data_IF_982594584024
#
_entry.id   IF_982594584024
#
_cell.length_a   1.000
_cell.length_b   1.000
_cell.length_c   1.000
_cell.angle_alpha   90.00
_cell.angle_beta   90.00
_cell.angle_gamma   90.00
#
_symmetry.space_group_name_H-M   'P 1'
#
loop_
_entity.id
_entity.type
_entity.pdbx_description
1 polymer ?
#
# COMPACT_ATOMS: atom_id res chain seq x y z
N UNK A 1 5.80 8.52 9.53
CA UNK A 1 5.31 7.82 8.67
C UNK A 1 4.44 7.37 7.46
N UNK A 2 3.11 8.52 8.00
CA UNK A 2 1.74 8.99 6.92
C UNK A 2 1.27 7.70 7.11
N UNK A 3 1.23 7.15 8.24
CA UNK A 3 0.53 5.68 8.08
C UNK A 3 -0.69 6.40 9.80
N UNK A 4 -1.38 6.04 9.56
CA UNK A 4 -3.05 6.60 10.38
C UNK A 4 -3.47 4.99 10.80
N UNK A 5 -3.16 5.11 12.10
CA UNK A 5 -3.60 4.44 13.36
C UNK A 5 -5.05 4.09 13.34
N UNK A 6 -5.50 3.18 13.54
CA UNK A 6 -7.34 2.84 13.68
C UNK A 6 -7.37 1.69 15.23
N UNK A 7 -7.40 1.99 15.77
CA UNK A 7 -7.71 0.67 16.71
C UNK A 7 -9.64 0.14 17.07
N UNK A 8 -9.16 -1.22 17.02
CA UNK A 8 -10.56 -2.20 16.80
C UNK A 8 -10.38 -2.81 18.04
N UNK A 9 -11.44 -2.89 18.67
CA UNK A 9 -11.23 -3.49 20.38
C UNK A 9 -12.53 -4.05 20.46
N UNK A 10 -12.95 -5.15 20.84
CA UNK A 10 -14.16 -6.05 21.99
C UNK A 10 -14.50 -5.03 22.94
N UNK A 11 -13.49 -4.34 23.18
CA UNK A 11 -13.68 -3.82 25.31
C UNK A 11 -14.25 -2.61 24.90
N UNK A 12 -14.19 -2.06 26.18
CA UNK A 12 -15.41 -0.76 26.42
C UNK A 12 -14.28 0.43 25.48
N UNK A 13 -15.36 1.13 25.03
CA UNK A 13 -14.55 2.57 24.43
C UNK A 13 -13.76 3.75 25.01
N UNK A 14 -14.32 3.68 26.07
CA UNK A 14 -13.47 4.57 27.10
C UNK A 14 -11.89 3.70 27.37
N UNK A 15 -11.84 2.33 28.14
CA UNK A 15 -10.79 1.70 28.00
C UNK A 15 -10.00 1.70 26.48
N UNK A 16 -10.45 1.31 25.67
CA UNK A 16 -9.94 1.28 24.54
C UNK A 16 -9.10 2.82 24.28
N UNK A 17 -9.53 3.67 24.64
CA UNK A 17 -9.80 5.19 24.31
C UNK A 17 -8.60 5.49 25.10
N UNK A 18 -8.47 5.24 26.30
CA UNK A 18 -7.63 5.13 27.87
C UNK A 18 -5.89 4.67 27.24
N UNK A 19 -6.08 3.14 26.54
CA UNK A 19 -5.09 2.90 26.42
C UNK A 19 -4.65 3.50 24.86
N UNK A 20 -4.82 4.12 24.29
CA UNK A 20 -4.95 4.76 23.30
C UNK A 20 -3.91 5.34 23.08
N UNK A 21 -4.25 6.73 24.69
CA UNK A 21 -3.79 7.12 24.47
C UNK A 21 -2.04 7.62 25.04
N UNK A 22 -2.48 6.34 26.16
CA UNK A 22 -1.22 6.07 26.82
C UNK A 22 0.12 5.23 25.80
N UNK A 23 -0.36 5.06 24.90
CA UNK A 23 0.31 4.50 23.65
C UNK A 23 0.98 5.79 22.64
N UNK A 24 0.16 6.63 23.05
CA UNK A 24 0.46 8.20 21.83
C UNK A 24 -0.63 7.99 20.85
N UNK A 25 -1.28 7.22 20.79
CA UNK A 25 -2.56 7.27 19.47
C UNK A 25 -3.72 8.33 19.84
N UNK A 26 -3.64 9.12 18.91
CA UNK A 26 -4.32 10.74 18.72
C UNK A 26 -5.96 9.76 19.03
N UNK A 27 -6.95 10.54 19.82
CA UNK A 27 -7.99 9.87 20.18
C UNK A 27 -8.97 11.08 19.69
N UNK A 28 -8.37 11.66 18.06
CA UNK A 28 -9.58 13.12 17.76
C UNK A 28 -11.30 12.46 17.82
N UNK A 29 -11.75 13.54 18.38
CA UNK A 29 -12.82 13.57 18.55
C UNK A 29 -13.76 12.53 19.31
N UNK A 30 -13.06 11.35 20.26
CA UNK A 30 -13.54 10.61 20.85
C UNK A 30 -13.51 9.38 20.70
N UNK A 31 -13.80 8.20 21.53
CA UNK A 31 -14.16 7.08 21.08
C UNK A 31 -15.14 6.50 20.87
N UNK A 32 -15.37 6.02 19.48
CA UNK A 32 -16.73 5.66 19.30
C UNK A 32 -17.16 3.79 19.73
N UNK A 33 -18.38 3.68 20.08
CA UNK A 33 -19.10 2.73 20.10
C UNK A 33 -19.52 1.74 18.62
N UNK A 34 -18.93 0.55 18.64
CA UNK A 34 -19.19 -0.52 17.56
C UNK A 34 -20.56 -0.79 17.58
N UNK A 35 -21.75 -0.72 18.54
CA UNK A 35 -22.75 -0.81 18.05
C UNK A 35 -23.10 0.02 17.54
N UNK A 36 -22.68 1.15 17.55
CA UNK A 36 -23.62 2.54 17.14
C UNK A 36 -23.17 2.48 15.32
N UNK A 37 -22.33 2.16 15.28
CA UNK A 37 -21.71 2.18 13.70
C UNK A 37 -22.73 2.59 12.36
N UNK A 38 -22.92 3.39 11.86
CA UNK A 38 -23.38 3.79 10.42
C UNK A 38 -23.84 2.39 9.66
N UNK A 39 -24.92 2.19 8.99
CA UNK A 39 -24.69 1.08 8.57
C UNK A 39 -24.64 0.96 6.83
N UNK A 40 -24.75 2.30 6.49
CA UNK A 40 -24.91 3.02 5.32
C UNK A 40 -22.79 3.54 5.12
N UNK A 41 -22.34 2.30 4.20
CA UNK A 41 -20.85 2.55 3.84
C UNK A 41 -20.49 4.64 4.16
N UNK A 42 -20.96 5.19 2.94
CA UNK A 42 -20.65 6.85 2.71
C UNK A 42 -20.72 7.47 4.02
N UNK A 43 -21.93 7.28 5.36
CA UNK A 43 -21.63 7.41 6.95
C UNK A 43 -20.49 6.98 7.62
N UNK A 44 -20.04 5.70 7.24
CA UNK A 44 -19.00 5.02 7.89
C UNK A 44 -17.95 5.41 7.41
N UNK A 45 -17.70 5.64 6.17
CA UNK A 45 -16.53 6.34 5.47
C UNK A 45 -16.15 7.94 6.61
N UNK A 46 -17.20 8.78 6.72
CA UNK A 46 -17.21 10.21 7.07
C UNK A 46 -16.63 9.51 8.05
N UNK A 47 -17.40 8.81 9.41
CA UNK A 47 -16.78 8.70 10.30
C UNK A 47 -15.05 8.46 10.47
N UNK A 48 -15.00 7.18 9.95
CA UNK A 48 -13.77 6.79 10.14
C UNK A 48 -12.67 7.53 9.92
N UNK A 49 -12.82 8.64 8.77
CA UNK A 49 -11.92 10.02 8.57
C UNK A 49 -11.60 10.94 9.87
N UNK A 50 -12.46 10.64 10.78
CA UNK A 50 -12.75 11.70 12.40
C UNK A 50 -12.29 10.89 13.41
N UNK A 51 -12.87 9.93 13.22
CA UNK A 51 -12.28 8.98 14.52
C UNK A 51 -11.31 7.55 14.40
N UNK A 52 -10.70 7.03 15.18
CA UNK A 52 -9.13 6.32 15.29
C UNK A 52 -9.45 5.12 16.33
N UNK A 53 -10.56 5.58 17.05
CA UNK A 53 -10.78 4.38 18.11
C UNK A 53 -12.31 3.91 17.87
N UNK A 54 -12.41 2.84 18.16
CA UNK A 54 -13.93 1.84 18.06
C UNK A 54 -13.79 0.86 19.13
N UNK A 55 -14.71 0.95 20.46
CA UNK A 55 -14.84 -0.47 21.20
C UNK A 55 -16.07 -0.78 21.13
N UNK A 56 -15.99 -2.53 21.92
CA UNK A 56 -17.21 -2.66 21.75
C UNK A 56 -17.83 -3.77 20.20
N UNK A 57 -16.57 -3.40 19.33
CA UNK A 57 -17.13 -3.70 18.08
C UNK A 57 -16.88 -5.32 17.72
N UNK A 58 -17.75 -5.66 16.78
CA UNK A 58 -18.23 -7.33 16.54
C UNK A 58 -17.03 -7.58 15.32
N UNK A 59 -16.93 -8.67 15.52
CA UNK A 59 -16.23 -9.31 14.18
C UNK A 59 -16.26 -9.09 12.88
N UNK A 60 -17.93 -8.78 12.23
CA UNK A 60 -18.62 -8.69 11.09
C UNK A 60 -17.88 -7.35 10.94
N UNK A 61 -18.41 -6.55 11.76
CA UNK A 61 -18.05 -4.98 11.89
C UNK A 61 -17.16 -4.77 11.74
N UNK A 62 -15.47 -5.53 11.98
CA UNK A 62 -14.24 -5.37 11.77
C UNK A 62 -13.92 -5.28 10.10
N UNK A 63 -14.47 -6.39 9.80
CA UNK A 63 -14.40 -6.53 8.55
C UNK A 63 -15.07 -5.52 7.65
N UNK A 64 -16.18 -4.62 8.24
CA UNK A 64 -16.86 -3.43 7.47
C UNK A 64 -16.23 -2.54 7.34
N UNK A 65 -15.79 -2.38 8.03
CA UNK A 65 -14.45 -1.19 8.56
C UNK A 65 -13.86 -1.14 7.51
N UNK A 66 -12.74 -2.52 7.65
CA UNK A 66 -11.81 -2.63 6.87
C UNK A 66 -12.38 -2.18 4.96
N UNK A 67 -13.68 -2.48 5.01
CA UNK A 67 -13.93 -2.73 3.30
C UNK A 67 -14.52 -1.15 2.97
N UNK A 68 -15.12 -0.84 4.00
CA UNK A 68 -15.39 0.56 3.46
C UNK A 68 -14.10 1.97 3.62
N UNK A 69 -12.49 1.44 4.26
CA UNK A 69 -11.62 2.18 4.00
C UNK A 69 -10.65 1.76 2.78
N UNK A 70 -11.24 0.47 2.21
CA UNK A 70 -10.18 0.29 1.00
C UNK A 70 -11.48 0.91 -0.25
N UNK A 71 -12.98 1.20 0.10
CA UNK A 71 -13.69 1.36 -0.85
C UNK A 71 -13.44 2.97 -1.11
N UNK A 72 -13.13 3.83 0.54
CA UNK A 72 -12.51 4.94 0.60
C UNK A 72 -10.98 4.84 -0.64
N UNK A 73 -10.38 3.99 -1.20
CA UNK A 73 -9.07 3.91 -1.74
C UNK A 73 -8.09 3.81 -0.89
N UNK A 74 -8.09 3.73 0.39
CA UNK A 74 -7.15 3.35 1.50
C UNK A 74 -6.57 1.72 0.91
N UNK A 75 -4.96 2.14 1.32
CA UNK A 75 -4.31 0.81 1.54
C UNK A 75 -4.22 0.63 2.88
N UNK A 76 -5.36 -0.69 3.52
CA UNK A 76 -5.47 -0.86 4.77
C UNK A 76 -4.66 -2.23 5.34
N UNK A 77 -3.42 -2.28 5.86
CA UNK A 77 -3.28 -3.23 6.67
C UNK A 77 -3.81 -3.73 7.95
N UNK A 78 -4.52 -4.65 8.02
CA UNK A 78 -4.92 -5.06 9.66
C UNK A 78 -3.83 -5.84 10.09
N UNK A 79 -3.91 -5.65 11.77
CA UNK A 79 -2.96 -6.09 12.49
C UNK A 79 -4.25 -7.39 13.79
N UNK A 80 -3.95 -8.55 13.61
CA UNK A 80 -5.11 -9.08 15.14
C UNK A 80 -4.17 -10.49 15.25
N UNK A 81 -4.65 -11.04 16.54
CA UNK A 81 -4.03 -11.94 17.03
C UNK A 81 -5.12 -13.30 17.65
N UNK A 82 -6.67 -13.15 17.38
CA UNK A 82 -7.86 -14.10 17.79
C UNK A 82 -8.82 -14.33 16.43
N UNK A 83 -9.54 -15.66 17.03
CA UNK A 83 -10.48 -15.76 16.42
C UNK A 83 -11.08 -14.28 15.48
N UNK A 84 -11.67 -13.78 16.31
CA UNK A 84 -12.59 -12.40 15.81
C UNK A 84 -12.16 -11.21 15.02
N UNK A 85 -10.41 -11.57 14.65
CA UNK A 85 -9.88 -11.18 13.58
C UNK A 85 -10.22 -11.59 11.89
N UNK A 86 -10.44 -12.59 12.25
CA UNK A 86 -10.07 -13.50 10.87
C UNK A 86 -10.91 -12.61 9.99
N UNK A 87 -12.81 -12.52 10.13
CA UNK A 87 -12.93 -11.48 9.06
C UNK A 87 -12.35 -10.75 8.23
N UNK A 88 -12.33 -9.35 9.39
CA UNK A 88 -11.24 -8.16 8.94
C UNK A 88 -10.01 -8.25 8.09
N UNK A 89 -9.12 -9.39 9.15
CA UNK A 89 -7.51 -10.37 8.56
C UNK A 89 -8.01 -10.21 6.68
N UNK A 90 -9.22 -11.10 6.57
CA UNK A 90 -9.19 -11.41 4.98
C UNK A 90 -10.13 -9.96 4.29
N UNK A 91 -10.48 -9.42 4.48
CA UNK A 91 -10.94 -8.45 4.18
C UNK A 91 -9.73 -7.08 3.94
N UNK A 92 -8.11 -6.76 4.76
CA UNK A 92 -7.42 -6.18 4.49
C UNK A 92 -6.50 -6.54 2.86
N UNK A 93 -6.22 -5.49 2.61
CA UNK A 93 -5.09 -5.61 1.93
C UNK A 93 -3.76 -6.04 2.37
N UNK A 94 -3.07 -6.16 3.41
CA UNK A 94 -2.24 -7.14 4.07
C UNK A 94 -2.68 -7.10 5.19
N UNK A 95 -2.80 -8.28 5.82
CA UNK A 95 -3.29 -9.37 6.85
C UNK A 95 -1.55 -9.27 7.21
N UNK A 96 -1.44 -9.28 9.13
CA UNK A 96 -0.83 -9.71 10.01
C UNK A 96 -1.45 -10.03 11.07
N UNK A 97 -1.02 -11.57 11.03
CA UNK A 97 -0.89 -12.11 12.56
C UNK A 97 0.12 -11.99 13.50
N UNK A 98 -0.16 -11.69 14.76
CA UNK A 98 0.80 -12.37 16.04
C UNK A 98 1.47 -13.60 16.10
N UNK A 99 2.51 -13.76 16.47
CA UNK A 99 3.15 -15.33 16.55
C UNK A 99 2.38 -16.22 17.55
N UNK A 100 2.37 -15.29 18.59
CA UNK A 100 1.23 -16.07 19.34
C UNK A 100 -0.30 -15.96 19.15
N UNK A 101 -0.83 -15.41 18.59
CA UNK A 101 -1.94 -15.50 18.07
C UNK A 101 -2.77 -17.10 17.81
N UNK A 102 -3.65 -17.05 17.53
CA UNK A 102 -4.30 -18.57 17.12
C UNK A 102 -3.97 -18.82 15.76
N UNK A 103 -4.03 -20.29 15.38
CA UNK A 103 -3.51 -21.06 14.38
C UNK A 103 -4.84 -20.43 13.22
N UNK A 104 -5.70 -20.16 13.16
CA UNK A 104 -7.28 -19.74 12.69
C UNK A 104 -6.28 -18.05 12.14
N UNK A 105 -6.13 -17.48 12.77
CA UNK A 105 -5.54 -15.93 12.55
C UNK A 105 -4.04 -16.00 11.35
N UNK A 106 -3.32 -17.09 11.86
CA UNK A 106 -1.96 -16.87 11.03
C UNK A 106 -2.20 -17.93 9.94
N UNK A 107 -3.51 -18.34 9.61
CA UNK A 107 -3.26 -19.40 8.00
C UNK A 107 -3.91 -18.20 7.23
N UNK A 108 -4.49 -17.36 7.51
CA UNK A 108 -4.94 -16.16 6.54
C UNK A 108 -4.38 -15.10 6.50
N UNK A 109 -3.20 -14.85 7.57
CA UNK A 109 -2.62 -13.58 7.65
C UNK A 109 -1.33 -13.38 6.18
N UNK A 110 -0.80 -12.77 5.33
CA UNK A 110 -0.16 -12.35 4.56
C UNK A 110 1.12 -12.35 5.30
N UNK A 111 1.37 -12.09 6.31
CA UNK A 111 2.70 -12.09 7.75
C UNK A 111 2.84 -12.13 8.48
N UNK A 112 3.43 -12.97 9.64
CA UNK A 112 3.34 -13.93 11.27
C UNK A 112 4.23 -13.36 11.84
N UNK A 113 3.88 -11.92 12.94
CA UNK A 113 5.52 -11.51 13.71
C UNK A 113 5.29 -12.62 14.52
N UNK A 114 6.47 -13.05 14.27
CA UNK A 114 6.79 -14.73 14.56
C UNK A 114 7.10 -14.68 16.60
N UNK A 115 7.60 -12.90 16.68
CA UNK A 115 7.98 -12.99 18.48
C UNK A 115 6.87 -11.84 19.07
N UNK A 116 5.81 -11.70 18.23
CA UNK A 116 4.52 -10.68 18.21
C UNK A 116 4.75 -9.58 19.01
N UNK A 117 6.34 -8.79 18.10
CA UNK A 117 6.89 -7.54 18.74
C UNK A 117 6.52 -6.62 17.55
N UNK A 118 5.61 -5.91 18.08
CA UNK A 118 4.80 -4.35 17.17
C UNK A 118 6.06 -3.64 17.06
N UNK A 119 7.27 -3.57 17.34
CA UNK A 119 8.16 -2.50 17.03
C UNK A 119 8.42 -2.90 15.73
N UNK A 120 8.61 -4.07 14.91
CA UNK A 120 9.16 -4.72 13.68
C UNK A 120 8.05 -3.78 12.85
N UNK A 121 7.07 -3.81 12.63
CA UNK A 121 6.18 -3.24 11.60
C UNK A 121 6.38 -1.64 11.00
N UNK A 122 7.29 -0.70 11.73
CA UNK A 122 7.64 0.57 11.51
C UNK A 122 9.19 0.29 10.42
N UNK A 123 9.80 -1.12 10.50
CA UNK A 123 10.68 -1.32 10.09
C UNK A 123 10.36 -2.36 8.89
N UNK A 124 9.39 -2.71 8.43
CA UNK A 124 8.75 -3.50 7.50
C UNK A 124 8.15 -3.05 6.80
N UNK A 125 7.49 -1.69 7.19
CA UNK A 125 7.28 -0.82 6.08
C UNK A 125 8.01 0.08 5.54
N UNK A 126 9.57 0.35 6.49
CA UNK A 126 10.35 1.14 6.01
C UNK A 126 10.97 0.16 4.49
N UNK A 127 11.27 -0.99 4.96
CA UNK A 127 11.73 -1.65 4.01
C UNK A 127 10.67 -2.30 2.35
N UNK A 128 9.57 -2.33 2.57
CA UNK A 128 8.44 -2.22 2.03
C UNK A 128 8.88 -1.28 1.02
N UNK A 129 8.59 0.35 1.38
CA UNK A 129 8.82 1.47 0.83
C UNK A 129 10.45 1.62 -0.03
N UNK A 130 11.03 1.05 0.37
CA UNK A 130 12.58 0.89 -0.18
C UNK A 130 12.72 -0.28 -1.52
N UNK A 131 12.15 -1.39 -1.00
CA UNK A 131 11.70 -2.48 -1.97
C UNK A 131 11.15 -1.63 -3.37
N UNK A 132 10.09 -1.27 -2.85
CA UNK A 132 9.54 -0.35 -4.21
C UNK A 132 9.75 0.44 -5.21
N UNK A 133 10.98 1.39 -3.99
CA UNK A 133 11.26 2.48 -4.96
C UNK A 133 12.34 2.00 -5.44
N UNK A 134 13.26 1.18 -5.27
CA UNK A 134 14.10 0.51 -6.29
C UNK A 134 13.64 0.04 -7.21
N UNK A 135 12.05 -0.85 -7.18
CA UNK A 135 11.51 -1.28 -8.62
C UNK A 135 11.30 -0.07 -8.99
N UNK A 136 10.66 0.81 -8.49
CA UNK A 136 10.16 2.08 -9.96
C UNK A 136 11.87 2.50 -10.41
N UNK A 137 12.59 2.27 -9.82
CA UNK A 137 13.55 2.64 -10.59
C UNK A 137 14.63 1.77 -11.55
N UNK A 138 14.16 0.68 -11.36
CA UNK A 138 14.75 0.01 -12.70
C UNK A 138 13.93 -0.05 -13.92
N UNK A 139 12.14 -0.23 -13.39
CA UNK A 139 11.03 0.16 -14.23
C UNK A 139 11.13 1.13 -15.00
N UNK A 140 12.05 2.67 -14.76
CA UNK A 140 12.05 3.48 -15.44
C UNK A 140 13.08 3.27 -17.06
N UNK A 141 14.06 2.28 -16.25
CA UNK A 141 14.85 2.27 -17.42
C UNK A 141 14.72 1.50 -18.56
N UNK A 142 14.04 0.14 -18.24
CA UNK A 142 13.13 -0.46 -19.10
C UNK A 142 12.06 -0.08 -20.26
N UNK A 143 10.97 0.74 -19.25
CA UNK A 143 10.24 1.74 -19.94
C UNK A 143 11.23 2.66 -21.28
N UNK A 144 12.00 3.12 -20.58
CA UNK A 144 13.08 4.25 -21.28
C UNK A 144 13.45 3.12 -22.70
N UNK A 145 13.72 2.11 -22.52
CA UNK A 145 14.51 0.96 -23.66
C UNK A 145 13.30 0.85 -24.47
N UNK A 146 11.89 0.39 -23.92
CA UNK A 146 11.24 0.11 -24.74
C UNK A 146 10.22 1.19 -25.54
N UNK A 147 10.39 2.64 -24.81
CA UNK A 147 9.88 3.82 -25.24
C UNK A 147 11.12 4.01 -26.72
N UNK A 148 12.46 3.98 -26.59
CA UNK A 148 13.45 3.86 -27.55
C UNK A 148 13.18 3.17 -28.79
N UNK A 149 13.53 1.82 -28.26
CA UNK A 149 13.17 0.75 -29.63
C UNK A 149 11.60 0.88 -30.76
N UNK A 150 10.49 1.22 -29.51
CA UNK A 150 9.68 1.54 -30.19
C UNK A 150 9.94 3.02 -31.32
N UNK A 151 10.47 3.96 -30.65
CA UNK A 151 10.83 5.16 -31.92
C UNK A 151 12.01 4.52 -32.86
N UNK A 152 12.80 3.98 -32.51
CA UNK A 152 13.32 3.47 -33.54
C UNK A 152 12.58 2.54 -34.84
N UNK A 153 11.34 1.75 -34.11
CA UNK A 153 10.88 1.27 -35.37
C UNK A 153 10.27 1.69 -35.63
N UNK A 154 9.09 2.81 -36.08
CA UNK A 154 8.02 3.80 -36.67
C UNK A 154 9.02 4.98 -36.96
N UNK A 155 10.57 5.33 -36.66
CA UNK A 155 10.93 6.13 -37.22
C UNK A 155 11.89 5.19 -38.78
N UNK A 156 12.18 4.24 -38.75
CA UNK A 156 12.50 3.25 -39.90
C UNK A 156 11.58 3.33 -40.92
N UNK A 157 10.40 2.61 -39.92
CA UNK A 157 9.12 2.56 -40.78
C UNK A 157 8.60 3.20 -41.37
N UNK A 158 8.57 4.44 -41.01
CA UNK A 158 8.31 5.48 -42.01
C UNK A 158 9.63 6.15 -42.81
N UNK A 159 10.70 5.89 -42.69
CA UNK A 159 11.83 6.37 -43.77
C UNK A 159 12.90 4.84 -44.52
N UNK A 160 12.46 4.91 -45.84
CA UNK A 160 13.06 3.28 -46.28
C UNK A 160 15.06 3.56 -46.22
N UNK A 161 15.08 3.36 -45.16
CA UNK A 161 16.34 3.66 -44.41
C UNK A 161 16.80 1.78 -43.82
N UNK A 162 17.66 1.52 -44.38
CA UNK A 162 18.44 0.08 -43.90
C UNK A 162 18.14 0.06 -42.71
N UNK A 163 17.65 -1.27 -41.67
CA UNK A 163 17.95 -1.11 -40.03
C UNK A 163 19.49 -1.34 -40.00
N UNK A 164 19.50 0.41 -39.06
CA UNK A 164 21.61 0.44 -38.54
C UNK A 164 21.60 0.03 -37.62
N UNK A 165 21.02 -0.92 -36.69
CA UNK A 165 21.39 -1.75 -35.56
C UNK A 165 21.28 -3.47 -36.16
N UNK A 166 22.66 -4.50 -35.58
CA UNK A 166 22.06 -5.39 -36.23
C UNK A 166 21.87 -5.82 -34.67
N UNK A 167 21.34 -7.10 -34.09
CA UNK A 167 20.80 -8.02 -33.06
C UNK A 167 21.99 -7.59 -32.14
N UNK A 168 23.34 -8.10 -32.24
CA UNK A 168 24.66 -8.27 -31.25
C UNK A 168 24.42 -6.91 -30.68
N UNK A 169 24.31 -5.86 -31.50
CA UNK A 169 24.56 -4.20 -31.26
C UNK A 169 23.48 -3.35 -29.99
N UNK A 170 22.24 -4.53 -30.55
CA UNK A 170 21.05 -4.02 -29.51
C UNK A 170 21.32 -5.22 -28.15
N UNK A 171 21.78 -5.83 -28.30
CA UNK A 171 22.32 -6.55 -27.25
C UNK A 171 22.98 -6.18 -26.14
N UNK A 172 24.44 -5.83 -26.68
CA UNK A 172 25.37 -5.34 -26.28
C UNK A 172 25.33 -3.85 -25.55
N UNK A 173 24.76 -2.97 -26.09
CA UNK A 173 23.70 -1.69 -26.16
C UNK A 173 22.81 -1.90 -24.51
N UNK A 174 22.10 -2.67 -24.69
CA UNK A 174 21.16 -3.37 -23.93
C UNK A 174 21.48 -3.79 -22.56
N UNK A 175 22.65 -4.45 -22.23
CA UNK A 175 23.58 -5.39 -21.27
C UNK A 175 24.26 -3.55 -20.91
N UNK A 176 25.02 -2.95 -21.25
CA UNK A 176 25.85 -1.66 -20.92
C UNK A 176 24.79 -0.46 -20.26
N UNK A 177 24.06 -0.12 -20.87
CA UNK A 177 22.69 1.02 -20.21
C UNK A 177 21.69 0.28 -19.86
N UNK A 178 21.20 -0.89 -19.76
CA UNK A 178 19.99 -1.08 -18.47
C UNK A 178 20.64 -2.04 -18.26
N UNK A 179 20.99 -2.96 -17.92
CA UNK A 179 21.75 -4.61 -17.29
C UNK A 179 23.00 -3.81 -15.94
N UNK A 180 23.65 -4.02 -16.61
CA UNK A 180 24.31 -3.02 -15.74
C UNK A 180 24.00 -1.83 -15.07
N UNK A 181 23.49 -1.10 -14.95
CA UNK A 181 23.54 0.41 -13.95
C UNK A 181 21.79 -0.06 -13.48
N UNK A 182 20.92 -0.98 -13.88
CA UNK A 182 20.08 -1.67 -13.20
C UNK A 182 20.35 -2.15 -12.04
N UNK A 183 21.39 -3.10 -12.15
CA UNK A 183 22.06 -3.96 -10.90
C UNK A 183 22.24 -2.99 -10.19
N UNK A 184 23.43 -1.78 -10.45
CA UNK A 184 23.65 -1.17 -9.25
C UNK A 184 22.91 -0.18 -8.37
N UNK A 185 21.65 0.05 -9.30
CA UNK A 185 20.43 0.83 -9.19
C UNK A 185 20.01 -0.24 -7.66
N UNK A 186 19.77 -1.18 -7.73
CA UNK A 186 18.88 -2.36 -7.53
C UNK A 186 19.59 -2.43 -5.96
N UNK A 187 21.34 -2.29 -6.30
CA UNK A 187 22.23 -2.30 -5.06
C UNK A 187 22.21 -1.23 -4.17
N UNK A 188 21.90 0.02 -4.72
CA UNK A 188 22.01 1.67 -4.14
C UNK A 188 21.21 1.40 -2.98
N UNK A 189 21.35 1.87 -1.89
CA UNK A 189 20.64 2.92 -1.00
C UNK A 189 19.48 3.64 -1.56
N UNK A 190 18.31 3.40 -1.33
CA UNK A 190 17.38 4.51 -1.76
C UNK A 190 17.06 5.49 0.04
N UNK A 191 17.78 6.46 -0.50
CA UNK A 191 17.12 7.26 0.25
C UNK A 191 15.91 8.79 0.07
N UNK A 192 15.03 8.82 0.91
CA UNK A 192 13.65 9.55 0.15
C UNK A 192 12.44 9.36 1.26
N UNK A 193 11.88 9.95 0.74
CA UNK A 193 10.51 10.08 1.39
C UNK A 193 9.48 9.07 -0.32
N UNK A 194 9.07 7.94 -0.24
CA UNK A 194 8.01 7.54 -0.92
C UNK A 194 6.88 7.84 -1.28
N UNK A 195 6.17 8.32 -2.30
CA UNK A 195 4.73 8.72 -2.65
C UNK A 195 4.61 7.97 -3.94
N UNK A 196 3.58 7.06 -3.10
CA UNK A 196 2.48 5.80 -4.05
C UNK A 196 2.06 7.45 -5.18
N UNK A 197 1.66 8.20 -5.18
CA UNK A 197 0.72 9.29 -5.55
C UNK A 197 1.63 9.53 -6.93
N UNK A 198 2.13 9.25 -7.62
CA UNK A 198 3.18 9.97 -8.72
C UNK A 198 2.98 8.67 -9.87
N UNK A 199 2.81 7.59 -9.80
CA UNK A 199 2.90 6.71 -11.05
C UNK A 199 1.61 6.75 -11.61
N UNK A 200 0.39 6.28 -10.77
CA UNK A 200 -0.98 6.06 -11.34
C UNK A 200 -1.73 7.43 -11.19
N UNK A 201 -1.72 8.47 -10.83
CA UNK A 201 -2.12 9.84 -10.66
C UNK A 201 -2.08 10.40 -11.93
N UNK A 202 -0.43 10.41 -12.51
CA UNK A 202 -0.53 11.62 -13.30
C UNK A 202 -1.26 11.11 -15.10
N UNK A 203 -1.60 9.71 -14.79
CA UNK A 203 -2.42 9.38 -15.60
C UNK A 203 -3.74 10.21 -15.86
N UNK A 204 -4.40 10.13 -14.59
CA UNK A 204 -5.52 10.51 -13.99
C UNK A 204 -5.89 12.03 -14.18
N UNK A 205 -5.03 13.06 -13.93
CA UNK A 205 -4.93 13.91 -14.39
C UNK A 205 -4.93 14.28 -15.65
N UNK A 206 -4.28 13.75 -16.53
CA UNK A 206 -4.29 13.75 -18.08
C UNK A 206 -5.57 13.86 -18.71
N UNK A 207 -6.49 12.68 -18.33
CA UNK A 207 -8.04 12.56 -18.71
C UNK A 207 -9.05 12.88 -17.97
N UNK A 208 -8.64 13.78 -16.79
CA UNK A 208 -9.54 14.32 -15.96
C UNK A 208 -9.30 15.90 -16.52
N UNK A 209 -8.82 16.62 -17.16
CA UNK A 209 -8.92 18.26 -17.81
C UNK A 209 -8.85 18.21 -18.65
N UNK A 210 -9.22 17.06 -19.52
CA UNK A 210 -9.30 16.89 -21.15
C UNK A 210 -11.33 17.42 -21.18
N UNK A 211 -11.74 16.64 -19.66
CA UNK A 211 -12.98 16.36 -19.84
C UNK A 211 -13.89 17.62 -19.20
N UNK A 212 -13.09 18.63 -18.97
CA UNK A 212 -13.86 20.22 -17.95
C UNK A 212 -13.75 21.22 -19.08
N UNK A 213 -12.97 21.25 -20.72
CA UNK A 213 -12.82 21.85 -21.59
C UNK A 213 -14.00 21.58 -22.60
N UNK A 214 -14.77 20.83 -22.49
CA UNK A 214 -15.55 21.13 -23.76
C UNK A 214 -17.22 21.09 -22.79
#
# INVERSE_FOLDING_TARGET
QGVRPIVLSGDRPETVAAIARDVGIPVDGGPVDGRELPAETAALQRLLRERSVIGRIAPEDKRRVIEALRDDGRYVAMIGDGVNDVPGLKAARLAIAQGSGVQMARSVADLVLVRSDFEVVPALVAEGRRILRNLQRVTKLFVAKAAFAAFLILSIGIAPIAYPLLPRHLTLGASLAVGIPGFFLALAPSTGSFRLKGFLRSEERRVGKECRSR
#
